data_IF_410204037747
#
_entry.id   IF_410204037747
#
_cell.length_a   1.000
_cell.length_b   1.000
_cell.length_c   1.000
_cell.angle_alpha   90.00
_cell.angle_beta   90.00
_cell.angle_gamma   90.00
#
_symmetry.space_group_name_H-M   'P 1'
#
loop_
_entity.id
_entity.type
_entity.pdbx_description
1 polymer ?
#
# COMPACT_ATOMS: atom_id res chain seq x y z
N UNK A 1 -10.79 15.92 3.04
CA UNK A 1 -11.28 16.93 4.42
C UNK A 1 -11.08 16.24 5.40
N UNK A 2 -9.87 15.34 5.74
CA UNK A 2 -9.23 15.14 7.23
C UNK A 2 -7.70 15.72 6.95
N UNK A 3 -7.86 16.63 7.89
CA UNK A 3 -5.89 16.93 7.62
C UNK A 3 -5.52 16.10 8.53
N UNK A 4 -5.66 15.41 9.65
CA UNK A 4 -5.25 14.22 10.43
C UNK A 4 -5.06 13.05 9.69
N UNK A 5 -3.74 12.44 9.46
CA UNK A 5 -3.60 11.60 8.85
C UNK A 5 -4.12 9.97 9.14
N UNK A 6 -3.55 10.21 11.02
CA UNK A 6 -4.21 9.10 11.50
C UNK A 6 -5.40 8.97 11.92
N UNK A 7 -6.72 9.95 12.01
CA UNK A 7 -7.65 10.29 11.51
C UNK A 7 -7.68 9.18 10.15
N UNK A 8 -7.47 9.98 9.45
CA UNK A 8 -8.07 9.34 7.59
C UNK A 8 -7.62 8.05 7.65
N UNK A 9 -6.56 7.64 8.03
CA UNK A 9 -6.43 5.97 8.41
C UNK A 9 -7.20 5.42 9.22
N UNK A 10 -7.60 5.48 10.62
CA UNK A 10 -8.54 4.96 11.10
C UNK A 10 -9.73 4.65 10.52
N UNK A 11 -10.12 5.58 9.52
CA UNK A 11 -11.59 5.95 8.86
C UNK A 11 -11.32 4.64 7.82
N UNK A 12 -10.31 5.17 6.94
CA UNK A 12 -10.17 3.76 6.08
C UNK A 12 -9.94 2.47 6.22
N UNK A 13 -9.33 2.17 7.56
CA UNK A 13 -8.96 0.88 8.18
C UNK A 13 -10.19 0.46 8.51
N UNK A 14 -11.97 1.20 9.22
CA UNK A 14 -12.96 0.57 9.45
C UNK A 14 -13.55 0.37 8.21
N UNK A 15 -13.51 1.23 6.96
CA UNK A 15 -14.22 1.01 6.21
C UNK A 15 -13.77 0.01 5.17
N UNK A 16 -12.68 -0.31 5.35
CA UNK A 16 -12.21 -1.49 4.51
C UNK A 16 -12.42 -2.83 5.22
N UNK A 17 -12.73 -2.68 6.96
CA UNK A 17 -13.00 -3.74 7.39
C UNK A 17 -14.37 -4.18 7.24
N UNK A 18 -15.24 -3.16 7.22
CA UNK A 18 -16.84 -3.30 6.99
C UNK A 18 -16.99 -4.51 4.97
N UNK A 19 -16.16 -4.04 4.45
CA UNK A 19 -16.16 -4.75 3.20
C UNK A 19 -15.24 -5.88 3.34
N UNK A 20 -14.00 -6.10 4.56
CA UNK A 20 -14.02 -7.64 4.95
C UNK A 20 -15.02 -8.71 5.24
N UNK A 21 -15.80 -7.74 6.59
CA UNK A 21 -16.63 -8.73 6.75
C UNK A 21 -17.55 -9.17 6.11
N UNK A 22 -18.56 -7.89 5.03
CA UNK A 22 -19.18 -8.13 4.10
C UNK A 22 -18.87 -9.58 3.23
N UNK A 23 -17.52 -9.62 2.72
CA UNK A 23 -17.39 -10.84 2.25
C UNK A 23 -17.16 -11.77 2.63
N UNK A 24 -16.89 -12.11 4.08
CA UNK A 24 -16.79 -13.06 4.51
C UNK A 24 -18.34 -13.60 5.11
N UNK A 25 -19.04 -13.07 5.84
CA UNK A 25 -20.31 -13.23 5.33
C UNK A 25 -21.00 -13.49 4.49
N UNK A 26 -21.00 -13.23 3.51
CA UNK A 26 -21.11 -14.01 2.47
C UNK A 26 -20.54 -15.74 1.93
N UNK A 27 -19.56 -15.44 2.25
CA UNK A 27 -19.04 -16.95 2.35
C UNK A 27 -18.90 -17.53 3.28
N UNK A 28 -19.68 -17.13 4.49
CA UNK A 28 -20.64 -18.21 5.80
C UNK A 28 -21.62 -18.33 5.15
N UNK A 29 -21.98 -17.55 4.75
CA UNK A 29 -23.60 -17.78 3.90
C UNK A 29 -23.67 -18.94 3.11
N UNK A 30 -22.35 -18.88 1.89
CA UNK A 30 -22.66 -20.24 1.18
C UNK A 30 -22.17 -21.20 1.61
N UNK A 31 -21.44 -21.15 3.18
CA UNK A 31 -21.19 -22.56 3.60
C UNK A 31 -19.56 -22.57 3.04
N UNK A 32 -19.00 -21.82 2.90
CA UNK A 32 -17.56 -21.48 2.50
C UNK A 32 -17.08 -22.23 3.99
N UNK A 33 -17.03 -21.34 4.77
CA UNK A 33 -16.44 -21.25 6.22
C UNK A 33 -17.72 -21.39 7.41
N UNK A 34 -17.25 -21.88 8.14
CA UNK A 34 -18.29 -22.13 9.74
C UNK A 34 -18.37 -21.33 10.49
N UNK A 35 -16.83 -20.04 10.15
CA UNK A 35 -16.82 -19.24 11.07
C UNK A 35 -16.87 -17.73 10.56
N UNK A 36 -17.31 -16.37 11.38
CA UNK A 36 -17.27 -15.29 10.85
C UNK A 36 -16.14 -14.73 11.62
N UNK A 37 -15.34 -13.73 11.32
CA UNK A 37 -14.06 -13.21 11.32
C UNK A 37 -14.08 -12.66 12.63
N UNK A 38 -15.27 -11.92 13.28
CA UNK A 38 -15.39 -11.49 14.46
C UNK A 38 -15.36 -12.27 15.84
N UNK A 39 -15.99 -13.78 15.61
CA UNK A 39 -15.99 -14.55 16.43
C UNK A 39 -14.81 -15.60 16.45
N UNK A 40 -13.66 -15.38 15.29
CA UNK A 40 -12.32 -15.71 15.47
C UNK A 40 -11.48 -14.86 16.41
N UNK A 41 -11.78 -13.57 16.20
CA UNK A 41 -11.24 -12.66 16.88
C UNK A 41 -11.79 -12.62 18.59
N UNK A 42 -12.81 -13.21 19.13
CA UNK A 42 -13.38 -13.19 19.95
C UNK A 42 -12.79 -14.40 21.20
N UNK A 43 -12.49 -15.32 20.53
CA UNK A 43 -11.73 -16.42 20.61
C UNK A 43 -10.58 -16.27 21.45
N UNK A 44 -9.77 -15.22 21.47
CA UNK A 44 -8.76 -14.58 22.14
C UNK A 44 -8.71 -14.00 23.60
N UNK A 45 -10.22 -13.53 23.48
CA UNK A 45 -10.60 -12.65 24.81
C UNK A 45 -11.57 -13.53 25.83
N UNK A 46 -12.34 -14.40 25.16
CA UNK A 46 -13.49 -15.58 25.63
C UNK A 46 -13.08 -16.68 25.68
N UNK A 47 -13.68 -17.91 26.51
CA UNK A 47 -13.99 -19.32 26.28
C UNK A 47 -14.51 -19.49 24.96
N UNK A 48 -14.80 -20.44 24.21
CA UNK A 48 -15.55 -21.00 22.99
C UNK A 48 -16.74 -21.10 23.16
N UNK A 49 -17.38 -21.54 24.58
CA UNK A 49 -18.85 -21.69 25.16
C UNK A 49 -19.83 -20.70 25.32
N UNK A 50 -18.34 -19.69 25.20
CA UNK A 50 -19.52 -18.61 24.86
C UNK A 50 -19.23 -17.28 23.85
N UNK A 51 -18.88 -18.38 23.05
CA UNK A 51 -18.70 -17.25 21.52
C UNK A 51 -20.13 -17.23 20.56
N UNK A 52 -21.69 -18.39 21.40
CA UNK A 52 -22.93 -18.23 21.21
C UNK A 52 -23.68 -16.31 21.75
N UNK A 53 -22.73 -16.01 23.10
CA UNK A 53 -23.28 -15.54 23.58
C UNK A 53 -23.30 -13.78 22.87
N UNK A 54 -24.35 -12.96 23.00
CA UNK A 54 -23.93 -11.53 22.52
C UNK A 54 -22.91 -10.99 23.05
N UNK A 55 -22.20 -10.70 24.06
CA UNK A 55 -21.04 -10.44 24.21
C UNK A 55 -19.44 -10.96 23.61
N UNK A 56 -19.65 -11.74 23.16
CA UNK A 56 -18.56 -12.03 22.18
C UNK A 56 -18.52 -11.54 20.84
N UNK A 57 -19.76 -11.23 20.59
CA UNK A 57 -19.56 -10.22 19.28
C UNK A 57 -19.81 -8.42 20.02
N UNK A 58 -19.66 -8.02 20.88
CA UNK A 58 -19.33 -6.96 21.64
C UNK A 58 -17.59 -6.62 21.77
N UNK A 59 -17.08 -8.46 22.47
CA UNK A 59 -15.63 -8.30 22.53
C UNK A 59 -14.83 -8.07 21.27
N UNK A 60 -15.32 -9.10 20.62
CA UNK A 60 -14.45 -9.55 19.15
C UNK A 60 -14.87 -8.65 18.40
N UNK A 61 -16.36 -7.62 17.89
CA UNK A 61 -16.44 -6.71 16.93
C UNK A 61 -15.31 -5.53 17.50
N UNK A 62 -15.23 -5.22 18.45
CA UNK A 62 -14.92 -3.88 19.42
C UNK A 62 -13.58 -4.15 19.54
N UNK A 63 -12.95 -5.59 19.07
CA UNK A 63 -11.27 -5.81 18.98
C UNK A 63 -11.11 -6.01 17.76
N UNK A 64 -11.64 -6.46 16.45
CA UNK A 64 -11.50 -6.23 15.12
C UNK A 64 -11.50 -4.86 14.37
N UNK A 65 -12.51 -3.61 15.17
CA UNK A 65 -12.60 -2.24 14.49
C UNK A 65 -11.44 -1.70 14.98
N UNK A 66 -10.59 -2.12 16.37
CA UNK A 66 -9.74 -1.39 16.99
C UNK A 66 -8.55 -1.19 15.90
N UNK A 67 -8.23 -2.73 15.98
CA UNK A 67 -6.98 -3.19 15.05
C UNK A 67 -7.49 -3.13 13.40
N UNK A 68 -7.87 -2.98 13.08
CA UNK A 68 -8.59 -2.25 11.81
C UNK A 68 -8.30 -0.96 11.36
N UNK A 69 -8.59 0.08 12.34
CA UNK A 69 -8.34 1.12 12.66
C UNK A 69 -7.18 1.46 12.44
N UNK A 70 -6.31 0.57 13.74
CA UNK A 70 -4.65 0.61 13.75
C UNK A 70 -4.22 0.43 12.46
N UNK A 71 -4.24 -0.73 11.93
CA UNK A 71 -3.86 -1.17 10.44
C UNK A 71 -4.74 -0.57 9.37
N UNK A 72 -5.64 0.74 8.91
CA UNK A 72 -5.63 1.53 8.11
C UNK A 72 -4.70 3.05 8.23
N UNK A 73 -4.69 3.17 9.72
CA UNK A 73 -3.23 4.25 10.21
C UNK A 73 -2.13 3.50 9.58
N UNK A 74 -1.52 2.44 9.78
CA UNK A 74 -0.29 2.11 9.33
C UNK A 74 -0.27 2.02 8.23
N UNK A 75 -0.94 1.37 7.03
CA UNK A 75 -1.30 1.61 5.65
C UNK A 75 -0.88 2.87 5.73
N UNK A 76 -1.68 4.13 5.63
CA UNK A 76 -1.96 5.29 5.22
C UNK A 76 -0.42 6.08 5.69
N UNK A 77 0.26 5.64 6.84
CA UNK A 77 1.60 6.26 7.28
C UNK A 77 2.64 5.45 6.22
N UNK A 78 2.70 4.14 5.74
CA UNK A 78 3.26 3.15 4.85
C UNK A 78 2.62 4.22 3.22
N UNK A 79 1.62 4.08 3.24
CA UNK A 79 1.73 4.95 1.46
C UNK A 79 2.46 6.37 1.75
N UNK A 80 2.37 7.26 2.59
CA UNK A 80 3.16 8.20 2.93
C UNK A 80 4.78 8.35 2.47
N UNK A 81 5.61 7.28 3.05
CA UNK A 81 6.71 7.05 2.87
C UNK A 81 6.72 6.52 1.67
N UNK A 82 5.88 5.47 1.29
CA UNK A 82 6.34 4.72 -0.21
C UNK A 82 6.06 5.55 -1.31
N UNK A 83 5.09 6.13 -1.61
CA UNK A 83 4.60 7.41 -2.83
C UNK A 83 2.88 5.68 -2.85
N UNK A 84 2.20 6.87 -3.22
CA UNK A 84 0.74 6.43 -4.02
C UNK A 84 1.24 5.61 -5.63
N UNK A 85 1.90 5.41 -6.10
CA UNK A 85 2.36 4.62 -6.70
C UNK A 85 1.74 2.98 -6.70
N UNK A 86 1.17 2.54 -7.64
CA UNK A 86 0.66 1.19 -7.73
C UNK A 86 0.42 0.80 -6.29
N UNK A 87 -0.66 1.72 -5.81
CA UNK A 87 -1.87 1.65 -4.67
C UNK A 87 -2.24 0.07 -4.30
N UNK A 88 -3.06 -0.21 -5.30
CA UNK A 88 -3.13 -1.78 -5.44
C UNK A 88 -2.85 -2.63 -5.43
N UNK A 89 -2.09 -2.72 -6.08
CA UNK A 89 -0.72 -3.78 -5.39
C UNK A 89 -0.13 -3.74 -4.12
N UNK A 90 0.49 -2.24 -3.25
CA UNK A 90 0.41 -2.39 -2.36
C UNK A 90 -0.39 -2.61 -1.36
N UNK A 91 -1.75 -2.22 -1.44
CA UNK A 91 -2.96 -2.45 -0.54
C UNK A 91 -2.99 -4.51 -0.48
N UNK A 92 -2.88 -4.83 -2.02
CA UNK A 92 -3.31 -6.49 -1.74
C UNK A 92 -1.75 -7.33 -0.92
N UNK A 93 -0.47 -6.73 -1.05
CA UNK A 93 0.53 -6.98 -0.44
C UNK A 93 0.44 -6.52 0.91
N UNK A 94 -0.23 -5.70 1.15
CA UNK A 94 -0.10 -4.85 2.64
C UNK A 94 -1.28 -5.88 3.75
N UNK A 95 -2.42 -6.00 2.96
CA UNK A 95 -3.90 -7.15 3.31
C UNK A 95 -2.86 -8.81 3.66
N UNK A 96 -2.33 -8.92 2.40
CA UNK A 96 -1.86 -10.84 2.32
C UNK A 96 -0.41 -10.68 3.34
N UNK A 97 0.13 -9.50 3.68
CA UNK A 97 1.43 -9.57 4.87
C UNK A 97 0.46 -9.90 6.18
N UNK A 98 -0.49 -8.74 6.08
CA UNK A 98 -1.36 -8.60 7.64
C UNK A 98 -1.86 -10.37 7.74
N UNK A 99 -2.38 -11.13 6.86
CA UNK A 99 -2.79 -12.51 6.94
C UNK A 99 -1.85 -13.17 7.41
N UNK A 100 -0.33 -12.87 7.09
CA UNK A 100 0.30 -13.98 6.68
C UNK A 100 0.67 -13.71 8.37
N UNK A 101 1.07 -12.73 9.08
CA UNK A 101 1.43 -12.39 10.51
C UNK A 101 0.65 -12.72 11.66
N UNK A 102 -0.40 -12.13 11.49
CA UNK A 102 -1.86 -12.47 12.18
C UNK A 102 -2.17 -13.35 12.06
N UNK A 103 -2.86 -14.00 10.86
CA UNK A 103 -3.18 -15.35 10.81
C UNK A 103 -1.81 -16.76 10.85
N UNK A 104 -0.79 -16.51 10.12
CA UNK A 104 0.22 -17.51 10.55
C UNK A 104 0.54 -17.38 11.27
N UNK A 105 1.03 -16.38 12.20
CA UNK A 105 1.72 -16.11 13.08
C UNK A 105 1.30 -16.15 14.43
N UNK A 106 0.53 -15.69 14.84
CA UNK A 106 -0.09 -15.22 16.18
C UNK A 106 -1.64 -16.23 16.42
N UNK A 107 -2.35 -16.38 14.92
CA UNK A 107 -3.56 -17.47 15.31
C UNK A 107 -3.34 -18.48 15.22
N UNK A 108 -2.50 -19.59 14.23
CA UNK A 108 -1.89 -20.31 14.23
C UNK A 108 -1.49 -21.27 15.25
N UNK A 109 -1.03 -20.42 15.99
CA UNK A 109 -1.21 -21.13 17.92
C UNK A 109 -2.11 -21.57 18.62
N UNK A 110 -2.73 -21.07 18.44
CA UNK A 110 -3.76 -20.89 19.10
C UNK A 110 -5.39 -21.60 18.56
N UNK A 111 -5.55 -21.99 17.36
CA UNK A 111 -7.06 -22.50 16.71
C UNK A 111 -6.30 -23.75 16.13
N UNK A 112 -5.17 -24.34 16.98
CA UNK A 112 -4.63 -25.77 16.11
C UNK A 112 -5.51 -27.15 15.51
N UNK A 113 -6.78 -26.72 15.71
CA UNK A 113 -7.48 -27.92 15.34
C UNK A 113 -8.86 -27.97 14.52
N UNK A 114 -9.60 -27.06 14.32
CA UNK A 114 -10.80 -26.84 13.99
C UNK A 114 -11.38 -26.19 12.63
N UNK A 115 -10.37 -25.34 12.25
CA UNK A 115 -10.59 -24.73 11.02
C UNK A 115 -10.48 -25.65 9.78
N UNK A 116 -11.89 -26.03 8.93
CA UNK A 116 -11.34 -26.51 7.64
C UNK A 116 -10.01 -25.74 6.33
N UNK A 117 -9.58 -26.66 5.57
CA UNK A 117 -8.52 -25.63 4.80
C UNK A 117 -9.75 -25.13 4.17
N UNK A 118 -10.83 -24.89 3.59
CA UNK A 118 -11.68 -23.67 2.75
C UNK A 118 -11.25 -22.73 3.61
N UNK A 119 -11.91 -22.79 5.09
CA UNK A 119 -11.84 -21.55 5.83
C UNK A 119 -10.25 -20.80 5.82
N UNK A 120 -9.55 -21.36 5.54
CA UNK A 120 -7.92 -20.58 5.76
C UNK A 120 -8.23 -20.03 4.75
N UNK A 121 -8.24 -20.87 3.42
CA UNK A 121 -8.49 -19.76 1.94
C UNK A 121 -9.66 -18.78 2.15
N UNK A 122 -10.43 -18.69 2.41
CA UNK A 122 -11.09 -17.74 3.27
C UNK A 122 -11.17 -16.49 3.53
N UNK A 123 -10.28 -16.97 4.22
CA UNK A 123 -9.62 -15.72 5.29
C UNK A 123 -8.45 -15.22 4.74
N UNK A 124 -7.55 -15.95 3.60
CA UNK A 124 -6.85 -15.64 2.77
C UNK A 124 -7.53 -14.24 1.21
N UNK A 125 -8.48 -14.93 0.91
CA UNK A 125 -9.53 -13.70 0.12
C UNK A 125 -10.06 -12.65 0.80
N UNK A 126 -10.00 -12.86 2.27
CA UNK A 126 -10.88 -11.84 2.87
C UNK A 126 -10.13 -10.88 2.91
N UNK A 127 -8.42 -11.15 3.62
CA UNK A 127 -7.50 -10.34 3.50
C UNK A 127 -7.19 -9.66 2.65
N UNK A 128 -7.13 -10.37 0.86
CA UNK A 128 -7.04 -9.68 -0.16
C UNK A 128 -7.99 -8.56 -0.49
N UNK A 129 -8.95 -8.76 -0.46
CA UNK A 129 -10.17 -7.64 0.04
C UNK A 129 -9.92 -6.20 0.71
N UNK A 130 -9.53 -6.56 1.52
CA UNK A 130 -9.57 -6.02 2.67
C UNK A 130 -8.37 -4.92 2.00
N UNK A 131 -7.11 -5.44 1.84
CA UNK A 131 -5.84 -4.86 1.38
C UNK A 131 -6.13 -3.59 -0.15
N UNK A 132 -7.22 -4.63 -1.19
CA UNK A 132 -7.29 -3.89 -2.23
C UNK A 132 -8.94 -2.76 -1.75
N UNK A 133 -9.53 -2.73 -0.67
CA UNK A 133 -10.07 -1.68 0.18
C UNK A 133 -9.76 -0.44 0.82
N UNK A 134 -8.30 -1.26 1.23
CA UNK A 134 -7.63 0.18 2.12
C UNK A 134 -7.07 1.01 0.46
N UNK A 135 -6.58 0.16 -0.15
CA UNK A 135 -5.82 0.86 -1.52
C UNK A 135 -7.59 2.08 -2.57
N UNK A 136 -8.60 1.38 -2.30
CA UNK A 136 -10.21 2.10 -2.61
C UNK A 136 -9.80 2.77 -2.05
N UNK A 137 -10.67 3.22 -0.30
CA UNK A 137 -10.55 4.16 0.28
C UNK A 137 -9.31 5.09 0.48
N UNK A 138 -8.16 4.68 0.71
CA UNK A 138 -6.92 5.44 0.31
C UNK A 138 -6.98 6.26 -1.01
N UNK A 139 -7.67 5.83 -2.74
CA UNK A 139 -8.12 6.74 -3.48
C UNK A 139 -9.02 7.84 -3.14
N UNK A 140 -10.24 7.61 -3.08
CA UNK A 140 -11.00 8.11 -3.13
C UNK A 140 -11.65 9.24 -1.60
N UNK A 141 -10.81 9.17 0.11
CA UNK A 141 -10.46 9.67 0.77
C UNK A 141 -9.13 10.76 1.07
N UNK A 142 -8.29 9.82 0.45
CA UNK A 142 -6.96 10.59 0.45
C UNK A 142 -6.51 12.32 -0.77
N UNK A 143 -7.47 13.08 -0.86
CA UNK A 143 -6.78 14.48 -1.57
C UNK A 143 -5.13 14.77 -1.19
N UNK A 144 -4.96 15.20 -2.19
CA UNK A 144 -3.16 15.86 -2.28
C UNK A 144 -3.07 17.26 -1.82
N UNK A 145 -3.10 17.36 -0.66
CA UNK A 145 -3.05 18.91 -0.01
C UNK A 145 -1.66 19.56 -0.87
N UNK A 146 -0.98 19.02 -1.65
CA UNK A 146 0.42 19.54 -2.95
C UNK A 146 -0.38 20.25 -3.96
N UNK A 147 -1.62 19.67 -4.24
CA UNK A 147 -2.01 20.25 -5.80
C UNK A 147 -3.01 21.41 -5.22
N UNK A 148 -3.30 21.37 -4.01
CA UNK A 148 -4.41 22.36 -3.55
C UNK A 148 -3.82 23.44 -3.54
N UNK A 149 -2.63 23.49 -2.61
CA UNK A 149 -1.39 24.16 -2.11
C UNK A 149 -1.03 24.90 -3.14
N UNK A 150 -0.59 24.29 -4.50
CA UNK A 150 -0.27 24.63 -5.81
C UNK A 150 -1.07 25.34 -6.12
N UNK A 151 -2.25 25.01 -6.41
CA UNK A 151 -3.50 25.68 -6.78
C UNK A 151 -4.21 26.84 -6.45
N UNK A 152 -4.04 27.19 -5.34
CA UNK A 152 -4.19 28.24 -4.29
C UNK A 152 -2.77 29.63 -3.47
N UNK A 153 -1.82 28.80 -4.33
CA UNK A 153 -0.70 29.73 -4.00
C UNK A 153 -0.12 30.49 -5.50
N UNK A 154 -0.60 31.50 -5.95
CA UNK A 154 0.03 32.54 -6.79
C UNK A 154 1.74 32.92 -6.18
N UNK A 155 2.05 31.94 -5.44
CA UNK A 155 3.33 31.93 -4.38
C UNK A 155 4.94 31.55 -5.82
N UNK A 156 5.65 32.43 -5.95
CA UNK A 156 6.42 32.14 -7.42
C UNK A 156 7.25 30.72 -6.27
N UNK A 157 7.07 29.67 -7.46
CA UNK A 157 7.58 28.63 -7.89
C UNK A 157 8.94 28.42 -6.98
N UNK A 158 8.86 27.75 -5.93
CA UNK A 158 10.10 27.84 -4.96
C UNK A 158 10.87 26.96 -5.87
N UNK A 159 11.99 26.68 -6.25
CA UNK A 159 12.56 26.33 -6.85
C UNK A 159 13.08 24.50 -6.13
N UNK A 160 12.37 23.70 -6.51
CA UNK A 160 12.47 22.26 -6.37
C UNK A 160 13.45 21.89 -7.23
N UNK A 161 14.93 22.20 -6.52
CA UNK A 161 16.26 21.85 -7.16
C UNK A 161 16.19 20.52 -7.01
N UNK A 162 15.87 19.59 -7.83
CA UNK A 162 16.25 18.26 -8.97
C UNK A 162 17.15 17.74 -7.87
N UNK A 163 17.16 17.17 -6.62
CA UNK A 163 17.76 16.04 -5.92
C UNK A 163 17.69 15.05 -6.81
N UNK A 164 17.17 14.74 -8.00
CA UNK A 164 16.99 13.52 -8.91
C UNK A 164 17.39 13.84 -10.41
N UNK A 165 18.12 15.26 -10.71
CA UNK A 165 19.17 15.55 -11.82
C UNK A 165 20.33 14.69 -11.34
N UNK A 166 20.24 13.78 -12.31
CA UNK A 166 22.13 12.75 -11.76
C UNK A 166 22.92 14.17 -11.84
N UNK A 167 23.84 13.98 -11.25
CA UNK A 167 25.27 15.14 -11.46
C UNK A 167 25.74 14.39 -12.90
N UNK A 168 26.14 15.45 -13.84
CA UNK A 168 26.67 14.54 -15.18
C UNK A 168 27.87 14.21 -14.20
N UNK A 169 28.02 12.70 -14.75
CA UNK A 169 29.13 11.80 -14.35
C UNK A 169 30.37 13.13 -15.08
N UNK A 170 31.27 13.11 -14.50
CA UNK A 170 32.58 13.48 -14.63
C UNK A 170 31.99 15.75 -15.05
N UNK A 171 32.92 16.34 -14.40
CA UNK A 171 33.58 17.52 -14.94
C UNK A 171 34.94 16.67 -15.72
N UNK A 172 35.18 16.94 -17.34
CA UNK A 172 36.28 16.99 -17.93
C UNK A 172 36.71 17.77 -17.26
N UNK A 173 38.02 17.17 -16.93
CA UNK A 173 39.18 18.01 -16.47
C UNK A 173 40.01 18.23 -17.74
N UNK A 174 39.87 19.56 -18.33
CA UNK A 174 40.45 19.78 -19.52
C UNK A 174 42.32 20.25 -19.13
N UNK A 175 43.03 19.47 -19.42
CA UNK A 175 44.47 19.26 -19.27
C UNK A 175 44.84 20.77 -20.34
N UNK A 176 45.20 22.02 -19.75
CA UNK A 176 45.74 22.86 -20.93
C UNK A 176 47.15 22.38 -21.01
N UNK A 177 47.06 21.95 -21.91
CA UNK A 177 48.61 21.46 -22.61
C UNK A 177 49.20 22.82 -22.66
N UNK A 178 50.34 23.18 -22.02
CA UNK A 178 50.78 24.45 -22.47
C UNK A 178 51.96 23.97 -23.08
N UNK A 179 51.84 24.56 -24.58
CA UNK A 179 52.80 24.62 -25.80
C UNK A 179 52.40 23.88 -27.40
N UNK A 180 50.34 23.36 -26.75
CA UNK A 180 50.00 22.70 -28.27
C UNK A 180 49.71 24.07 -29.11
N UNK A 181 50.45 23.66 -30.43
CA UNK A 181 49.89 24.70 -31.31
C UNK A 181 48.91 24.46 -31.74
N UNK A 182 48.43 25.59 -32.32
CA UNK A 182 46.99 25.44 -32.63
C UNK A 182 46.11 24.44 -33.94
N UNK A 183 45.44 23.65 -33.84
CA UNK A 183 45.32 23.16 -34.78
C UNK A 183 44.67 23.59 -35.68
N UNK A 184 45.60 22.81 -37.59
CA UNK A 184 44.96 23.57 -38.81
C UNK A 184 43.73 23.07 -38.89
N UNK A 185 43.24 24.55 -39.23
CA UNK A 185 41.21 24.48 -39.85
C UNK A 185 40.38 22.85 -39.76
N UNK A 186 39.51 22.52 -39.61
CA UNK A 186 38.98 21.79 -39.66
C UNK A 186 39.07 21.26 -41.19
N UNK A 187 39.63 20.36 -41.49
CA UNK A 187 38.88 19.45 -43.22
C UNK A 187 37.78 19.17 -43.03
N UNK A 188 37.41 19.68 -43.78
CA UNK A 188 35.60 19.04 -44.39
C UNK A 188 35.48 18.07 -45.15
N UNK A 189 35.18 17.12 -44.32
CA UNK A 189 35.42 15.51 -45.29
C UNK A 189 34.05 15.84 -45.62
N UNK A 190 34.22 15.66 -46.80
CA UNK A 190 32.82 15.24 -47.47
C UNK A 190 32.40 13.91 -47.64
N UNK A 191 31.07 13.68 -46.72
CA UNK A 191 30.35 12.21 -46.61
C UNK A 191 30.24 11.35 -47.98
N UNK A 192 30.73 10.05 -48.18
CA UNK A 192 30.68 8.94 -49.06
C UNK A 192 29.62 8.11 -49.18
N UNK A 193 28.98 8.46 -50.29
CA UNK A 193 27.75 7.69 -50.42
C UNK A 193 28.02 6.69 -50.19
N UNK A 194 27.17 6.17 -49.13
CA UNK A 194 27.23 4.68 -48.80
C UNK A 194 25.71 4.02 -49.39
N UNK A 195 25.30 3.91 -50.75
CA UNK A 195 24.07 2.77 -51.02
C UNK A 195 24.59 2.99 -52.90
N UNK A 196 24.76 1.55 -53.10
CA UNK A 196 24.43 1.02 -54.59
C UNK A 196 23.29 0.59 -54.85
N UNK A 197 22.30 1.05 -55.76
CA UNK A 197 21.50 0.17 -56.23
C UNK A 197 21.61 -1.55 -56.43
N UNK A 198 20.50 -2.41 -55.96
CA UNK A 198 20.48 -3.51 -56.66
C UNK A 198 19.03 -3.47 -55.77
#
# INVERSE_FOLDING_TARGET
>A
MLKDKIMLGAIIGILANGVKLTANYIMYSLGWTSVIFWQIVAVRFIGEKDLSKPIALVIGGAADLVTSAALGVSFVLFILIFSRKFLFIKGLGYGLLIWAILFGAFLGQSVETDVPPLGIIVTLIAHSIYGLSLGLFTLLLYKDETLSEVANNDAPLFKIKSAFLPEPAYKLRSFKIKGAKKPSKPQKIKPKKLFGDK
#
